data_IF_339682702599
#
_entry.id   IF_339682702599
#
_cell.length_a   1.000
_cell.length_b   1.000
_cell.length_c   1.000
_cell.angle_alpha   90.00
_cell.angle_beta   90.00
_cell.angle_gamma   90.00
#
_symmetry.space_group_name_H-M   'P 1'
#
loop_
_entity.id
_entity.type
_entity.pdbx_description
1 polymer ?
#
# COMPACT_ATOMS: atom_id res chain seq x y z
N UNK A 1 -14.65 -13.89 27.52
CA UNK A 1 -13.83 -13.67 26.71
C UNK A 1 -14.81 -11.92 26.05
N UNK A 2 -14.90 -10.99 25.80
CA UNK A 2 -15.44 -9.81 25.68
C UNK A 2 -16.03 -9.93 24.29
N UNK A 3 -16.94 -9.11 23.59
CA UNK A 3 -17.83 -8.84 22.62
C UNK A 3 -17.20 -7.58 22.11
N UNK A 4 -16.62 -6.98 20.96
CA UNK A 4 -16.36 -6.42 20.46
C UNK A 4 -17.48 -5.72 19.20
N UNK A 5 -18.57 -4.31 19.37
CA UNK A 5 -19.09 -4.00 18.87
C UNK A 5 -18.64 -2.90 18.07
N UNK A 6 -18.99 -2.53 16.56
CA UNK A 6 -18.22 -1.61 15.61
C UNK A 6 -19.62 -1.25 14.38
N UNK A 7 -19.06 -0.39 14.18
CA UNK A 7 -20.32 -0.01 12.63
C UNK A 7 -19.76 -0.58 11.48
N UNK A 8 -18.65 -1.15 11.40
CA UNK A 8 -17.95 -2.51 10.26
C UNK A 8 -16.86 -3.18 10.58
N UNK A 9 -17.05 -4.35 10.11
CA UNK A 9 -16.59 -4.70 10.45
C UNK A 9 -15.53 -5.78 9.12
N UNK A 10 -13.96 -6.03 9.14
CA UNK A 10 -13.37 -5.92 7.49
C UNK A 10 -12.37 -7.03 8.19
N UNK A 11 -12.84 -8.26 7.53
CA UNK A 11 -12.23 -9.48 7.36
C UNK A 11 -11.11 -9.46 6.80
N UNK A 12 -9.84 -9.58 6.95
CA UNK A 12 -8.80 -9.53 5.94
C UNK A 12 -7.73 -8.39 6.51
N UNK A 13 -6.55 -8.47 7.09
CA UNK A 13 -5.89 -7.29 7.03
C UNK A 13 -4.60 -7.01 6.20
N UNK A 14 -4.91 -7.81 4.90
CA UNK A 14 -4.03 -7.09 3.93
C UNK A 14 -3.96 -6.16 3.45
N UNK A 15 -3.15 -5.47 1.77
CA UNK A 15 -3.42 -4.07 1.53
C UNK A 15 -4.39 -3.52 1.34
N UNK A 16 -5.67 -4.30 0.95
CA UNK A 16 -6.81 -3.78 0.49
C UNK A 16 -8.19 -3.72 1.58
N UNK A 17 -8.25 -4.64 3.18
CA UNK A 17 -8.48 -4.23 3.83
C UNK A 17 -7.98 -3.34 4.98
N UNK A 18 -6.42 -3.19 4.81
CA UNK A 18 -5.74 -2.39 5.85
C UNK A 18 -6.18 -0.88 5.25
N UNK A 19 -6.63 -0.71 3.71
CA UNK A 19 -6.65 0.18 2.94
C UNK A 19 -7.80 1.08 3.37
N UNK A 20 -9.13 -0.16 3.32
CA UNK A 20 -9.91 -0.16 3.56
C UNK A 20 -10.42 0.65 4.94
N UNK A 21 -10.01 0.09 5.84
CA UNK A 21 -10.02 0.47 7.57
C UNK A 21 -9.59 1.96 7.50
N UNK A 22 -8.34 2.18 6.79
CA UNK A 22 -7.90 3.61 7.33
C UNK A 22 -8.96 4.87 6.71
N UNK A 23 -9.18 4.28 5.38
CA UNK A 23 -10.37 5.39 4.69
C UNK A 23 -11.02 5.37 5.59
N UNK A 24 -12.32 4.43 6.10
CA UNK A 24 -13.39 4.62 6.96
C UNK A 24 -13.08 4.94 8.53
N UNK A 25 -11.65 5.16 8.82
CA UNK A 25 -11.51 5.52 10.14
C UNK A 25 -11.21 7.01 10.08
N UNK A 26 -10.55 7.26 8.76
CA UNK A 26 -10.53 8.98 8.43
C UNK A 26 -11.54 9.36 8.30
N UNK A 27 -12.54 9.16 7.86
CA UNK A 27 -14.41 9.37 7.42
C UNK A 27 -15.15 8.93 8.79
N UNK A 28 -14.41 8.90 9.87
CA UNK A 28 -14.80 8.73 11.05
C UNK A 28 -16.32 7.51 11.54
N UNK A 29 -15.91 6.79 10.96
CA UNK A 29 -16.61 5.13 11.27
C UNK A 29 -16.17 4.45 11.95
N UNK A 30 -16.64 4.06 13.03
CA UNK A 30 -16.04 2.88 13.88
C UNK A 30 -15.75 1.50 13.19
N UNK A 31 -14.38 1.29 12.91
CA UNK A 31 -14.24 -0.03 11.74
C UNK A 31 -13.09 -0.66 12.95
N UNK A 32 -13.29 -1.79 12.70
CA UNK A 32 -12.15 -2.98 13.21
C UNK A 32 -11.93 -3.77 12.11
N UNK A 33 -10.92 -4.09 11.89
CA UNK A 33 -10.14 -4.78 10.99
C UNK A 33 -9.66 -6.39 11.46
N UNK A 34 -9.81 -7.80 11.47
CA UNK A 34 -9.38 -8.62 11.77
C UNK A 34 -8.67 -9.14 10.50
N UNK A 35 -7.77 -10.05 11.07
CA UNK A 35 -6.76 -10.67 10.41
C UNK A 35 -5.93 -11.59 11.34
N UNK A 36 -5.93 -12.95 10.59
CA UNK A 36 -5.77 -13.97 11.25
C UNK A 36 -4.36 -14.56 11.62
N UNK A 37 -3.56 -13.51 11.19
CA UNK A 37 -1.89 -14.03 11.42
C UNK A 37 -1.69 -12.56 12.34
N UNK A 38 -0.91 -13.28 13.45
CA UNK A 38 -0.65 -11.91 14.22
C UNK A 38 0.14 -10.90 14.28
N UNK A 39 1.20 -10.69 13.15
CA UNK A 39 1.99 -9.75 12.55
C UNK A 39 1.62 -10.00 11.29
N UNK A 40 2.36 -8.63 10.00
CA UNK A 40 2.14 -8.35 8.92
C UNK A 40 3.74 -9.57 8.57
N UNK A 41 4.48 -9.71 9.40
CA UNK A 41 5.68 -10.53 8.57
C UNK A 41 4.95 -11.99 8.33
N UNK A 42 4.53 -12.35 7.29
CA UNK A 42 4.09 -13.52 6.72
C UNK A 42 4.56 -13.45 5.11
N UNK A 43 4.12 -14.80 4.38
CA UNK A 43 4.82 -15.04 2.97
C UNK A 43 4.27 -14.02 2.19
N UNK A 44 5.51 -13.83 1.10
CA UNK A 44 5.30 -12.33 0.70
C UNK A 44 4.38 -12.59 -0.44
N UNK A 45 3.18 -11.53 -0.83
CA UNK A 45 2.79 -11.50 -1.96
C UNK A 45 2.42 -9.63 -2.14
N UNK A 46 3.08 -9.49 -3.67
CA UNK A 46 3.56 -8.00 -4.09
C UNK A 46 4.34 -6.73 -3.18
N UNK A 47 5.15 -6.85 -3.53
CA UNK A 47 6.45 -5.82 -3.38
C UNK A 47 6.34 -4.45 -3.61
N UNK A 48 5.33 -4.51 -4.83
CA UNK A 48 5.11 -3.26 -5.46
C UNK A 48 3.88 -2.40 -4.96
N UNK A 49 4.42 -1.06 -4.85
CA UNK A 49 3.42 -0.22 -4.89
C UNK A 49 3.22 0.36 -6.12
N UNK A 50 2.14 0.83 -6.65
CA UNK A 50 1.93 1.37 -7.84
C UNK A 50 1.93 2.91 -8.09
N UNK A 51 1.76 3.78 -8.89
CA UNK A 51 1.41 5.16 -9.10
C UNK A 51 0.08 5.39 -8.57
N UNK A 52 -0.88 4.57 -8.89
CA UNK A 52 -2.86 4.52 -8.34
C UNK A 52 -2.59 4.98 -7.18
N UNK A 53 -1.71 4.01 -6.20
CA UNK A 53 -1.79 3.59 -4.79
C UNK A 53 -1.24 4.50 -4.20
N UNK A 54 0.09 5.23 -4.40
CA UNK A 54 1.01 6.26 -4.67
C UNK A 54 0.24 8.03 -4.44
N UNK A 55 -0.84 8.19 -5.41
CA UNK A 55 -1.70 9.11 -6.15
C UNK A 55 -3.07 9.53 -4.86
N UNK A 56 -3.09 7.76 -4.07
CA UNK A 56 -4.24 7.79 -3.16
C UNK A 56 -3.21 8.50 -1.68
N UNK A 57 -2.39 8.11 -1.65
CA UNK A 57 -1.28 8.83 -0.38
C UNK A 57 -1.01 10.18 -0.53
N UNK A 58 -0.89 10.33 -1.55
CA UNK A 58 -0.60 12.08 -1.99
C UNK A 58 -2.09 12.73 -1.29
N UNK A 59 -3.26 12.13 -1.98
CA UNK A 59 -4.61 12.69 -1.87
C UNK A 59 -5.54 12.81 -0.29
N UNK A 60 -4.80 11.64 0.51
CA UNK A 60 -4.90 11.33 1.82
C UNK A 60 -3.43 12.41 2.83
N UNK A 61 -2.38 13.04 2.27
CA UNK A 61 -2.00 13.83 2.89
C UNK A 61 -0.74 13.03 3.40
N UNK A 62 -0.42 11.81 3.10
CA UNK A 62 0.59 10.97 3.60
C UNK A 62 1.55 10.81 2.98
N UNK A 63 2.09 10.72 1.73
CA UNK A 63 2.71 10.09 1.28
C UNK A 63 4.14 10.61 1.31
N UNK A 64 4.75 11.76 1.98
CA UNK A 64 5.83 12.21 2.22
C UNK A 64 5.93 11.49 3.55
N UNK A 65 5.54 11.06 4.49
CA UNK A 65 5.87 10.39 5.25
C UNK A 65 5.80 8.64 4.94
N UNK A 66 5.54 8.07 3.82
CA UNK A 66 5.58 7.33 3.44
C UNK A 66 6.85 7.09 2.44
N UNK A 67 7.20 7.84 1.54
CA UNK A 67 8.39 8.06 0.96
C UNK A 67 9.80 8.18 1.64
N UNK A 68 9.14 8.45 3.07
CA UNK A 68 10.46 7.98 4.00
C UNK A 68 10.96 6.57 4.93
N UNK A 69 9.96 5.79 4.19
CA UNK A 69 10.49 4.48 4.45
C UNK A 69 11.53 3.78 3.15
N UNK A 70 12.59 2.95 3.79
CA UNK A 70 13.08 2.62 2.80
C UNK A 70 12.03 1.64 1.80
N UNK A 71 12.84 2.07 0.22
CA UNK A 71 12.14 1.38 -1.24
C UNK A 71 13.16 2.14 -2.62
N UNK A 72 13.00 1.37 -3.10
CA UNK A 72 13.70 1.93 -4.31
C UNK A 72 12.00 2.01 -5.39
N UNK A 73 12.31 2.77 -6.35
CA UNK A 73 11.61 3.73 -7.69
C UNK A 73 12.28 3.13 -8.90
N UNK A 74 11.20 2.43 -9.39
CA UNK A 74 11.00 1.96 -10.83
C UNK A 74 10.32 2.71 -11.42
N UNK A 75 11.20 3.30 -13.04
CA UNK A 75 10.47 4.09 -13.80
C UNK A 75 10.02 3.53 -15.17
N UNK A 76 10.70 2.71 -15.43
CA UNK A 76 10.19 2.28 -16.53
C UNK A 76 10.51 0.42 -16.21
N UNK A 77 10.26 -0.12 -17.21
CA UNK A 77 10.36 -1.76 -17.23
C UNK A 77 10.80 -1.77 -18.83
N UNK A 78 11.71 -2.83 -18.41
CA UNK A 78 11.95 -3.72 -20.09
C UNK A 78 11.98 -4.73 -19.67
N UNK A 79 11.80 -5.31 -21.16
CA UNK A 79 11.98 -6.83 -21.96
C UNK A 79 12.78 -7.30 -22.44
N UNK A 80 14.08 -7.77 -21.77
CA UNK A 80 15.07 -8.73 -22.49
C UNK A 80 14.58 -10.06 -23.09
N UNK A 81 14.72 -9.96 -24.76
CA UNK A 81 14.89 -10.48 -25.58
C UNK A 81 15.79 -11.45 -26.17
N UNK A 82 16.81 -12.52 -25.79
CA UNK A 82 17.73 -12.79 -26.50
C UNK A 82 18.96 -11.61 -25.94
N UNK A 83 19.44 -10.70 -26.40
CA UNK A 83 20.43 -9.54 -26.33
C UNK A 83 19.59 -8.40 -27.01
N UNK A 84 18.42 -8.48 -27.01
CA UNK A 84 17.69 -7.39 -27.50
C UNK A 84 16.77 -7.08 -26.00
N UNK A 85 17.37 -5.91 -25.67
CA UNK A 85 16.26 -4.89 -24.84
C UNK A 85 15.47 -3.85 -24.80
N UNK A 86 14.05 -4.09 -24.46
CA UNK A 86 12.99 -3.01 -24.92
C UNK A 86 12.29 -2.92 -24.00
N UNK A 87 12.32 -1.43 -23.79
CA UNK A 87 11.35 -1.01 -22.86
C UNK A 87 9.78 -1.46 -23.49
N UNK A 88 9.48 -1.69 -22.05
CA UNK A 88 8.12 -2.39 -22.21
C UNK A 88 6.56 -1.35 -21.68
N UNK A 89 7.28 -1.00 -20.41
CA UNK A 89 6.20 0.25 -19.85
C UNK A 89 7.21 1.11 -19.28
N UNK A 90 6.90 2.54 -19.76
CA UNK A 90 7.36 3.86 -18.77
C UNK A 90 6.57 4.46 -18.46
N UNK A 91 6.85 5.07 -16.77
CA UNK A 91 5.59 5.70 -16.03
C UNK A 91 6.02 7.17 -15.96
N UNK A 92 6.79 7.80 -16.78
CA UNK A 92 7.08 8.75 -16.87
C UNK A 92 5.98 9.96 -17.40
N UNK A 93 5.58 9.58 -17.95
CA UNK A 93 3.75 9.81 -19.14
C UNK A 93 2.83 10.02 -18.13
N UNK A 94 2.79 9.29 -16.77
CA UNK A 94 1.62 9.03 -15.86
C UNK A 94 1.20 10.32 -15.62
N UNK A 95 -0.21 10.99 -15.59
CA UNK A 95 -0.59 12.14 -15.17
C UNK A 95 -0.52 12.17 -13.17
N UNK A 96 0.13 11.61 -12.28
CA UNK A 96 0.52 11.35 -11.63
C UNK A 96 1.79 12.38 -10.30
N UNK A 97 1.37 12.33 -9.30
CA UNK A 97 2.57 12.87 -8.90
C UNK A 97 3.72 12.16 -8.14
N UNK A 98 3.64 10.98 -8.27
CA UNK A 98 4.59 9.46 -8.24
C UNK A 98 4.27 8.73 -9.81
N UNK A 99 5.85 9.27 -10.56
CA UNK A 99 6.00 8.32 -11.86
C UNK A 99 6.73 7.29 -11.68
N UNK A 100 6.75 6.56 -10.91
CA UNK A 100 7.43 5.10 -10.50
C UNK A 100 6.52 3.93 -9.78
N UNK A 101 6.88 2.64 -9.90
CA UNK A 101 6.13 1.71 -8.76
C UNK A 101 7.61 1.94 -7.89
N UNK A 102 7.10 1.82 -6.46
CA UNK A 102 7.96 2.41 -5.83
C UNK A 102 8.16 0.24 -5.04
N UNK A 103 9.19 -0.42 -4.54
CA UNK A 103 9.56 -1.75 -4.34
C UNK A 103 9.62 -1.62 -2.67
N UNK A 104 8.67 -2.15 -1.65
CA UNK A 104 9.16 -2.15 -0.48
C UNK A 104 8.37 -3.70 0.17
N UNK A 105 9.36 -3.66 1.00
CA UNK A 105 8.49 -5.39 1.41
C UNK A 105 7.01 -4.65 1.99
N UNK A 106 6.10 -5.89 2.02
CA UNK A 106 4.37 -5.60 1.95
C UNK A 106 4.40 -5.36 3.49
N UNK A 107 5.22 -6.21 4.01
CA UNK A 107 4.63 -5.90 5.77
C UNK A 107 5.23 -4.59 6.33
N UNK A 108 6.14 -3.72 5.59
CA UNK A 108 6.11 -2.29 5.65
C UNK A 108 5.19 -1.61 5.50
N UNK A 109 4.61 -1.76 4.10
CA UNK A 109 3.41 -1.02 3.72
C UNK A 109 2.36 -0.91 4.25
N UNK A 110 1.79 -2.40 5.12
CA UNK A 110 0.79 -2.69 5.67
C UNK A 110 1.01 -2.29 7.48
N UNK A 111 2.21 -2.19 7.93
CA UNK A 111 2.55 -1.48 9.28
C UNK A 111 2.44 0.32 8.94
N UNK A 112 2.39 0.76 8.11
CA UNK A 112 2.90 1.96 8.02
C UNK A 112 1.07 2.32 7.80
N UNK A 113 0.31 1.66 7.16
CA UNK A 113 -1.52 1.78 7.00
C UNK A 113 -1.57 2.01 8.61
N UNK A 114 -1.62 0.38 8.82
CA UNK A 114 -1.95 -0.18 10.41
C UNK A 114 -1.91 1.46 10.92
N UNK A 115 -0.42 2.05 10.75
CA UNK A 115 0.19 3.16 12.35
C UNK A 115 -0.61 4.61 11.78
N UNK A 116 -1.04 4.62 10.43
CA UNK A 116 -1.71 6.06 10.13
C UNK A 116 -3.00 5.47 10.71
N UNK A 117 -4.15 4.22 10.72
CA UNK A 117 -5.03 4.25 10.63
C UNK A 117 -5.34 4.48 12.77
N UNK A 118 -4.44 4.00 13.11
CA UNK A 118 -4.71 4.47 15.16
C UNK A 118 -4.41 5.82 15.14
N UNK A 119 -3.88 6.71 14.04
CA UNK A 119 -3.84 8.39 14.52
C UNK A 119 -5.13 9.00 15.07
#
# INVERSE_FOLDING_TARGET
MGTVSTRCCIVGGGPAGMMLGLLLARSGVDVVVLEKHAVFLRDFRGDTIHPSTLELMYELGMLQDFLKLPHQQVRELNVQIGDLSLPFADFSHLPTHCKFIAFMPQWDFLSFLAEQATR
#
